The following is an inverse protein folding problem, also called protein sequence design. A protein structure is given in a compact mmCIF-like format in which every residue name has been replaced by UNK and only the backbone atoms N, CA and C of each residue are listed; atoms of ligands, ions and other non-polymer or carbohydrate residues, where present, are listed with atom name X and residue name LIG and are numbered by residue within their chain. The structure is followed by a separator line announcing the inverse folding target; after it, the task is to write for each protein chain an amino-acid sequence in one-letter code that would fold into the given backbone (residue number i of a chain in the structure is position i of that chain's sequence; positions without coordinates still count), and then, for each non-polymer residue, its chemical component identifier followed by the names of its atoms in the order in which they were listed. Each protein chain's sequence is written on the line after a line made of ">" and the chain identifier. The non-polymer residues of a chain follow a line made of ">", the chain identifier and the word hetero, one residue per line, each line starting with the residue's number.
data_IF_472352427081
#
_entry.id   IF_472352427081
#
_cell.length_a   1.000
_cell.length_b   1.000
_cell.length_c   1.000
_cell.angle_alpha   90.00
_cell.angle_beta   90.00
_cell.angle_gamma   90.00
#
_symmetry.space_group_name_H-M   'P 1'
#
loop_
_entity.id
_entity.type
_entity.pdbx_description
1 polymer ?
#
# COMPACT_ATOMS: atom_id res chain seq x y z
N UNK A 1 8.04 -9.20 0.49
CA UNK A 1 8.60 -8.36 2.10
C UNK A 1 8.11 -7.33 2.22
N UNK A 2 8.08 -6.28 3.35
CA UNK A 2 8.10 -4.88 3.32
C UNK A 2 9.58 -4.52 3.46
N UNK A 3 10.10 -3.68 2.74
CA UNK A 3 11.63 -3.04 3.53
C UNK A 3 11.10 -1.62 3.82
N UNK A 4 11.74 -1.27 5.07
CA UNK A 4 11.48 -0.33 5.80
C UNK A 4 12.55 0.32 5.89
N UNK A 5 12.99 2.07 5.70
CA UNK A 5 13.93 2.63 5.86
C UNK A 5 13.77 4.00 6.73
N UNK A 6 14.69 3.90 7.77
CA UNK A 6 14.12 5.52 8.72
C UNK A 6 15.22 6.13 8.93
N UNK A 7 14.63 7.49 8.70
CA UNK A 7 15.83 8.63 8.78
C UNK A 7 14.79 9.85 9.94
N UNK A 8 15.90 10.10 10.82
CA UNK A 8 15.59 11.01 11.74
C UNK A 8 16.23 12.40 11.16
N UNK A 9 15.50 13.78 11.53
CA UNK A 9 16.06 14.82 10.95
C UNK A 9 15.86 15.88 12.15
N UNK A 10 16.83 15.71 13.05
CA UNK A 10 16.88 16.58 14.55
C UNK A 10 16.63 18.17 14.28
N UNK A 11 17.15 18.57 13.26
CA UNK A 11 16.90 20.40 12.90
C UNK A 11 15.58 20.63 12.51
N UNK A 12 14.99 19.69 12.35
CA UNK A 12 13.07 19.97 11.53
C UNK A 12 12.56 19.55 12.96
N UNK A 13 13.10 17.94 14.11
CA UNK A 13 12.36 17.46 14.55
C UNK A 13 11.16 16.40 14.04
N UNK A 14 12.16 15.94 12.81
CA UNK A 14 11.45 15.07 12.33
C UNK A 14 11.77 13.34 12.56
N UNK A 15 10.94 12.70 11.85
CA UNK A 15 11.44 11.14 11.42
C UNK A 15 10.62 10.83 10.14
N UNK A 16 10.89 10.40 9.25
CA UNK A 16 11.10 9.93 8.26
C UNK A 16 11.01 8.66 7.91
N UNK A 17 9.97 7.58 7.56
CA UNK A 17 10.11 6.70 7.46
C UNK A 17 9.34 6.16 5.91
N UNK A 18 10.47 5.57 5.33
CA UNK A 18 9.99 5.29 3.82
C UNK A 18 9.51 3.82 3.79
N UNK A 19 8.47 2.84 3.53
CA UNK A 19 7.96 1.51 3.25
C UNK A 19 8.16 1.12 1.45
N UNK A 20 8.42 0.18 1.55
CA UNK A 20 8.99 -0.55 -0.08
C UNK A 20 8.25 -1.81 -0.41
N UNK A 21 7.22 -2.22 -0.98
CA UNK A 21 6.74 -2.76 -1.68
C UNK A 21 6.84 -3.52 -3.10
N UNK A 22 7.47 -4.38 -4.08
CA UNK A 22 7.56 -4.26 -5.70
C UNK A 22 7.23 -2.34 -5.98
N UNK A 23 8.58 -2.48 -5.87
CA UNK A 23 9.28 -1.05 -6.16
C UNK A 23 8.48 0.32 -5.66
N UNK A 24 7.38 -0.34 -5.44
CA UNK A 24 6.28 1.13 -4.90
C UNK A 24 6.58 1.65 -3.61
N UNK A 25 6.82 2.44 -3.12
CA UNK A 25 7.76 3.00 -1.77
C UNK A 25 6.23 4.63 -1.33
N UNK A 26 6.01 3.75 0.11
CA UNK A 26 5.31 5.18 1.03
C UNK A 26 5.93 5.56 1.73
N UNK A 27 5.73 6.95 2.13
CA UNK A 27 6.06 7.34 3.45
C UNK A 27 5.41 7.59 4.15
N UNK A 28 5.50 7.91 5.18
CA UNK A 28 5.22 8.15 6.76
C UNK A 28 6.57 9.39 7.53
N UNK A 29 5.70 10.88 7.84
CA UNK A 29 6.09 11.65 8.02
C UNK A 29 5.84 11.61 9.89
N UNK A 30 6.56 11.89 10.54
CA UNK A 30 6.13 11.85 11.98
C UNK A 30 6.71 13.53 12.56
N UNK A 31 6.25 14.61 12.69
CA UNK A 31 6.64 15.72 13.20
C UNK A 31 6.57 16.17 14.72
N UNK A 32 7.57 16.47 15.36
CA UNK A 32 7.26 17.03 16.55
C UNK A 32 7.39 18.47 16.75
N UNK A 33 6.03 18.51 17.00
CA UNK A 33 6.22 20.11 17.34
C UNK A 33 6.80 20.78 18.40
N UNK A 34 7.46 22.08 18.77
CA UNK A 34 8.14 22.39 19.87
C UNK A 34 7.60 22.20 20.86
N UNK A 35 6.59 22.41 20.96
CA UNK A 35 5.24 22.53 21.99
C UNK A 35 4.83 21.06 22.69
N UNK A 36 5.71 19.61 21.95
CA UNK A 36 5.44 18.94 22.93
C UNK A 36 5.44 18.48 23.68
N UNK A 37 4.73 18.14 24.92
CA UNK A 37 3.90 16.83 24.56
C UNK A 37 2.35 17.92 24.23
N UNK A 38 2.54 19.14 24.76
CA UNK A 38 1.19 20.12 25.11
C UNK A 38 0.87 20.50 23.27
N UNK A 39 1.25 20.10 22.53
CA UNK A 39 0.74 19.64 20.75
C UNK A 39 1.06 18.49 20.79
N UNK A 40 -0.08 17.52 20.24
CA UNK A 40 0.22 16.63 19.68
C UNK A 40 1.45 15.96 18.35
N UNK A 41 2.13 15.21 18.36
CA UNK A 41 2.67 15.53 17.27
C UNK A 41 1.73 14.84 15.84
N UNK A 42 2.31 15.17 14.92
CA UNK A 42 1.76 15.50 13.39
C UNK A 42 2.70 14.41 12.72
N UNK A 43 1.51 13.63 11.77
CA UNK A 43 1.63 12.77 11.26
C UNK A 43 1.03 12.94 9.52
N UNK A 44 2.41 12.84 8.42
CA UNK A 44 1.93 13.14 7.38
C UNK A 44 2.58 12.23 6.32
N UNK A 45 1.94 12.01 4.97
CA UNK A 45 2.32 10.95 3.89
C UNK A 45 2.35 12.22 2.99
N UNK A 46 3.38 12.26 2.00
CA UNK A 46 3.53 13.01 0.34
C UNK A 46 2.87 11.87 -0.33
N UNK A 47 3.24 10.80 -0.23
CA UNK A 47 3.03 9.28 -1.21
C UNK A 47 1.82 9.70 -0.74
N UNK A 48 0.78 9.68 -0.26
CA UNK A 48 -0.39 8.70 0.24
C UNK A 48 -0.62 6.89 -0.04
N UNK A 49 -1.12 6.81 0.82
CA UNK A 49 -1.88 4.92 0.29
C UNK A 49 -2.57 4.92 -1.17
N UNK A 50 -2.67 5.59 -1.83
CA UNK A 50 -2.94 5.48 -3.40
C UNK A 50 -2.03 5.01 -4.45
N UNK A 51 -0.63 5.53 -4.11
CA UNK A 51 0.55 4.80 -5.06
C UNK A 51 0.53 3.11 -4.93
N UNK A 52 0.14 2.69 -3.80
CA UNK A 52 0.09 1.49 -3.31
C UNK A 52 -1.51 0.96 -3.85
N UNK A 53 -2.16 1.46 -4.26
CA UNK A 53 -3.38 0.97 -4.62
C UNK A 53 -4.75 0.40 -2.97
N UNK A 54 -4.54 1.51 -2.06
CA UNK A 54 -4.47 1.67 -0.61
C UNK A 54 -5.52 2.86 -0.78
N UNK A 55 -6.96 2.81 -0.55
CA UNK A 55 -8.27 3.61 -0.62
C UNK A 55 -7.79 5.02 0.06
N UNK A 56 -7.99 5.68 0.10
CA UNK A 56 -7.79 7.01 1.32
C UNK A 56 -8.16 6.80 2.45
N UNK A 57 -9.67 6.08 2.36
CA UNK A 57 -10.45 6.02 3.97
C UNK A 57 -9.40 5.02 4.55
N UNK A 58 -8.79 4.28 4.16
CA UNK A 58 -8.03 3.15 4.84
C UNK A 58 -6.87 4.18 5.26
N UNK A 59 -6.00 4.90 4.40
CA UNK A 59 -4.80 5.25 4.60
C UNK A 59 -4.77 6.43 5.74
N UNK A 60 -6.47 7.38 5.66
CA UNK A 60 -6.53 8.47 6.87
C UNK A 60 -6.83 7.27 8.51
N UNK A 61 -7.52 6.55 8.31
CA UNK A 61 -7.32 5.51 9.26
C UNK A 61 -6.42 4.66 9.86
N UNK A 62 -5.12 4.74 9.37
CA UNK A 62 -4.10 4.29 9.89
C UNK A 62 -3.14 5.76 10.70
N UNK A 63 -2.96 6.30 9.30
CA UNK A 63 -2.61 7.65 10.16
C UNK A 63 -3.25 8.34 11.33
N UNK A 64 -4.35 8.07 11.61
CA UNK A 64 -5.08 8.70 12.94
C UNK A 64 -5.16 7.55 14.25
N UNK A 65 -5.13 6.44 13.51
CA UNK A 65 -4.62 5.02 14.84
C UNK A 65 -3.24 5.16 15.05
N UNK A 66 -2.84 5.85 14.39
CA UNK A 66 -0.80 6.04 14.90
C UNK A 66 -0.86 7.05 15.18
N UNK A 67 -0.92 8.32 14.89
CA UNK A 67 -1.18 9.52 15.44
C UNK A 67 -1.82 9.08 16.83
N UNK A 68 -2.58 8.60 17.52
CA UNK A 68 -3.15 8.49 18.42
C UNK A 68 -2.46 7.61 19.65
N UNK A 69 -1.68 6.18 18.96
CA UNK A 69 -0.39 6.05 19.73
C UNK A 69 1.34 6.76 20.12
N UNK A 70 0.75 8.06 19.50
CA UNK A 70 2.44 8.56 19.82
C UNK A 70 1.76 9.75 20.65
N UNK A 71 0.32 10.35 20.93
CA UNK A 71 -0.08 10.86 21.99
C UNK A 71 -0.49 10.65 22.88
N UNK A 72 -0.96 9.27 23.37
CA UNK A 72 -0.88 8.60 24.61
C UNK A 72 0.63 8.77 25.41
N UNK A 73 1.22 9.51 25.65
CA UNK A 73 2.40 9.70 26.52
C UNK A 73 2.55 8.48 27.48
N UNK A 74 0.96 7.98 28.28
CA UNK A 74 1.63 7.64 29.28
C UNK A 74 2.03 6.30 29.43
N UNK A 75 2.32 5.62 28.24
CA UNK A 75 2.55 4.26 28.17
C UNK A 75 3.70 3.68 27.53
N UNK A 76 5.17 5.06 27.70
CA UNK A 76 6.73 4.42 27.26
C UNK A 76 6.63 4.22 25.71
N UNK A 77 5.07 4.26 24.63
CA UNK A 77 5.48 3.81 23.63
C UNK A 77 6.08 4.86 22.88
N UNK A 78 6.95 4.11 22.02
CA UNK A 78 8.12 5.16 21.22
C UNK A 78 7.38 5.42 19.65
N UNK A 79 8.08 6.74 19.35
CA UNK A 79 8.37 6.53 17.57
C UNK A 79 8.40 4.91 16.80
N UNK A 80 9.52 4.36 17.68
CA UNK A 80 9.85 3.18 17.04
C UNK A 80 8.29 1.95 16.91
N UNK A 81 7.87 2.03 17.66
CA UNK A 81 6.41 1.10 17.94
C UNK A 81 5.35 1.49 16.83
N UNK A 82 5.41 3.06 16.87
CA UNK A 82 4.51 3.59 15.82
C UNK A 82 4.71 3.09 14.44
N UNK A 83 6.09 2.98 13.77
CA UNK A 83 6.60 2.69 13.20
C UNK A 83 6.57 1.27 12.41
N UNK A 84 6.51 0.55 13.47
CA UNK A 84 6.42 -0.89 13.18
C UNK A 84 5.12 -1.34 13.29
N UNK A 85 4.42 -0.61 14.14
CA UNK A 85 2.52 -0.88 13.33
C UNK A 85 2.35 -0.54 12.36
N UNK A 86 2.84 0.56 11.93
CA UNK A 86 2.65 1.82 10.16
C UNK A 86 3.17 0.17 9.40
N UNK A 87 4.06 -0.43 9.45
CA UNK A 87 4.88 -1.41 9.09
C UNK A 87 3.99 -2.87 8.78
N UNK A 88 2.91 -3.33 10.11
CA UNK A 88 2.11 -4.20 10.02
C UNK A 88 1.02 -4.45 9.32
N UNK A 89 0.27 -2.79 9.24
CA UNK A 89 -0.82 -2.41 8.32
C UNK A 89 -0.53 -2.82 6.78
N UNK A 90 0.71 -2.31 6.69
CA UNK A 90 1.27 -2.30 5.03
C UNK A 90 1.01 -3.55 5.06
N UNK A 91 2.41 -4.47 5.44
CA UNK A 91 2.14 -5.85 5.60
C UNK A 91 0.97 -6.75 5.43
N UNK A 92 0.07 -6.34 6.46
CA UNK A 92 -1.36 -7.11 6.48
C UNK A 92 -1.97 -7.13 5.43
N UNK A 93 -2.21 -5.63 4.81
CA UNK A 93 -2.75 -5.77 3.53
C UNK A 93 -2.49 -6.21 2.20
N UNK A 94 -0.90 -6.48 2.22
CA UNK A 94 -0.49 -6.98 1.18
C UNK A 94 -0.52 -8.62 1.23
N UNK A 95 -0.33 -9.24 2.36
CA UNK A 95 0.00 -10.68 3.04
C UNK A 95 -0.99 -11.77 2.03
N UNK A 96 -2.21 -11.07 1.88
CA UNK A 96 -3.14 -12.56 0.95
C UNK A 96 -3.12 -12.35 -0.30
N UNK A 97 -2.53 -11.23 -0.85
CA UNK A 97 -2.45 -11.03 -2.00
C UNK A 97 -1.17 -11.86 -3.02
N UNK A 98 -2.20 -11.73 -4.42
CA UNK A 98 -1.24 -13.11 -4.88
C UNK A 98 -1.10 -11.91 -6.31
N UNK A 99 0.52 -11.99 -6.76
CA UNK A 99 0.97 -11.09 -7.21
C UNK A 99 -0.06 -11.61 -9.18
N UNK A 100 -0.04 -10.48 -10.02
CA UNK A 100 -0.76 -10.81 -11.24
C UNK A 100 -0.38 -11.53 -12.38
N UNK A 101 -0.33 -12.34 -12.60
CA UNK A 101 0.54 -13.43 -13.45
C UNK A 101 1.11 -12.78 -15.15
N UNK A 102 0.31 -11.59 -15.92
CA UNK A 102 0.76 -11.07 -16.56
C UNK A 102 2.25 -10.43 -16.35
N UNK A 103 2.19 -9.45 -15.53
CA UNK A 103 2.92 -8.45 -15.07
C UNK A 103 3.70 -9.00 -13.74
N UNK A 104 3.70 -9.68 -12.96
CA UNK A 104 4.20 -10.42 -12.02
C UNK A 104 4.67 -9.23 -10.79
N UNK A 105 3.96 -8.01 -10.29
CA UNK A 105 3.54 -7.55 -9.16
C UNK A 105 1.86 -7.51 -8.85
N UNK A 106 2.11 -7.13 -7.33
CA UNK A 106 1.03 -7.24 -6.93
C UNK A 106 0.42 -5.50 -7.07
N UNK A 107 0.88 -4.32 -7.02
CA UNK A 107 0.48 -3.20 -7.96
C UNK A 107 0.70 -2.60 -9.16
N UNK A 108 -0.13 -2.69 -9.58
CA UNK A 108 0.40 -2.38 -11.46
C UNK A 108 1.48 -1.08 -11.58
N UNK A 109 2.12 -1.48 -12.30
CA UNK A 109 2.66 -0.49 -12.75
C UNK A 109 2.34 0.81 -12.96
N UNK A 110 1.40 0.77 -13.94
CA UNK A 110 0.91 1.70 -15.25
C UNK A 110 -0.32 2.24 -14.27
N UNK A 111 -1.22 1.83 -13.48
CA UNK A 111 -2.19 2.45 -12.85
C UNK A 111 -2.64 2.56 -11.18
N UNK A 112 -1.56 1.66 -10.83
CA UNK A 112 -1.20 1.55 -9.40
C UNK A 112 -2.43 1.32 -8.83
N UNK A 113 -3.49 -0.04 -9.63
CA UNK A 113 -4.20 -0.86 -9.26
C UNK A 113 -4.02 -1.98 -8.47
N UNK A 114 -4.71 -2.32 -7.91
CA UNK A 114 -4.37 -3.88 -7.13
C UNK A 114 -5.16 -5.19 -8.02
N UNK A 115 -4.93 -6.78 -8.19
CA UNK A 115 -5.57 -7.62 -8.87
C UNK A 115 -6.37 -7.83 -8.57
N UNK A 116 -7.72 -7.14 -9.18
CA UNK A 116 -9.15 -7.00 -8.51
C UNK A 116 -10.12 -8.05 -9.24
N UNK A 117 -9.52 -8.33 -10.64
CA UNK A 117 -10.45 -9.22 -11.57
C UNK A 117 -10.28 -10.62 -11.48
N UNK A 118 -11.08 -12.01 -10.92
CA UNK A 118 -10.69 -12.62 -10.59
C UNK A 118 -11.19 -13.72 -12.05
N UNK A 119 -10.89 -14.50 -12.70
CA UNK A 119 -11.45 -15.49 -13.23
C UNK A 119 -12.28 -16.37 -13.04
N UNK A 120 -13.66 -16.51 -13.82
CA UNK A 120 -14.21 -17.11 -13.21
C UNK A 120 -14.10 -18.52 -13.00
N UNK A 121 -13.02 -19.46 -13.69
CA UNK A 121 -12.77 -21.01 -13.37
C UNK A 121 -11.62 -20.52 -12.27
N UNK A 122 -10.33 -20.59 -12.53
CA UNK A 122 -9.29 -20.62 -11.90
C UNK A 122 -9.29 -19.68 -10.29
N UNK A 123 -10.15 -18.58 -10.99
CA UNK A 123 -10.13 -17.82 -9.41
C UNK A 123 -9.27 -16.54 -9.43
N UNK A 124 -8.23 -17.07 -10.34
CA UNK A 124 -6.71 -15.88 -10.32
C UNK A 124 -7.13 -14.96 -10.25
N UNK A 125 -6.61 -13.80 -9.74
CA UNK A 125 -6.74 -12.11 -10.09
C UNK A 125 -5.60 -11.72 -10.87
N UNK A 126 -6.50 -10.73 -11.70
CA UNK A 126 -5.44 -9.98 -12.40
C UNK A 126 -5.88 -8.81 -12.34
N UNK A 127 -5.04 -7.47 -12.41
CA UNK A 127 -5.13 -5.77 -12.36
C UNK A 127 -6.04 -5.98 -13.82
N UNK A 128 -6.83 -5.14 -13.90
CA UNK A 128 -7.66 -4.32 -14.66
C UNK A 128 -7.27 -3.73 -16.00
N UNK A 129 -6.14 -2.92 -15.94
CA UNK A 129 -5.51 -2.77 -17.09
C UNK A 129 -4.18 -3.59 -17.84
N UNK A 130 -3.61 -4.65 -16.65
CA UNK A 130 -3.21 -6.20 -17.25
C UNK A 130 -3.89 -6.87 -17.94
N UNK A 131 -4.84 -7.02 -17.86
CA UNK A 131 -6.42 -8.02 -17.86
C UNK A 131 -6.86 -7.25 -19.33
N UNK A 132 -7.17 -5.72 -19.83
CA UNK A 132 -7.68 -5.47 -20.71
C UNK A 132 -6.92 -5.03 -21.66
N UNK A 133 -5.41 -4.80 -21.92
CA UNK A 133 -4.25 -4.84 -22.66
C UNK A 133 -4.54 -6.56 -23.49
N UNK A 134 -4.62 -7.55 -22.40
CA UNK A 134 -4.43 -9.26 -23.02
C UNK A 134 -5.79 -9.35 -23.78
N UNK A 135 -6.56 -8.66 -23.64
CA UNK A 135 -7.66 -8.78 -24.61
C UNK A 135 -7.86 -7.99 -25.74
N UNK A 136 -7.02 -6.86 -25.43
CA UNK A 136 -7.07 -6.10 -26.92
C UNK A 136 -6.04 -6.43 -27.51
N UNK A 137 -4.76 -6.85 -27.26
CA UNK A 137 -3.66 -7.32 -27.98
C UNK A 137 -3.78 -7.67 -29.18
N UNK A 138 -2.85 -7.78 -30.40
CA UNK A 138 -3.26 -8.33 -31.46
C UNK A 138 -2.47 -10.29 -31.16
N UNK A 139 -3.43 -10.65 -31.14
CA UNK A 139 -3.72 -12.26 -30.93
C UNK A 139 -3.62 -12.34 -29.36
N UNK A 140 -4.76 -11.27 -29.02
CA UNK A 140 -5.20 -11.42 -27.28
C UNK A 140 -6.15 -12.55 -27.67
N UNK A 141 -6.92 -13.22 -26.84
CA UNK A 141 -7.76 -14.02 -26.78
C UNK A 141 -9.06 -13.19 -25.47
N UNK A 142 -10.23 -13.75 -25.42
CA UNK A 142 -11.41 -13.44 -24.39
C UNK A 142 -11.09 -14.25 -23.55
N UNK A 143 -9.81 -14.92 -23.00
CA UNK A 143 -9.51 -16.43 -22.17
C UNK A 143 -8.90 -15.67 -21.62
N UNK A 144 -8.59 -16.47 -19.83
CA UNK A 144 -7.53 -16.45 -19.17
C UNK A 144 -6.34 -16.62 -19.69
N UNK A 145 -5.40 -15.41 -19.09
CA UNK A 145 -4.07 -15.97 -19.42
C UNK A 145 -3.69 -17.19 -18.75
N UNK A 146 -4.14 -17.37 -17.62
CA UNK A 146 -3.42 -18.47 -16.47
C UNK A 146 -4.25 -19.82 -17.52
N UNK A 147 -5.30 -20.33 -17.41
CA UNK A 147 -5.96 -21.48 -17.18
C UNK A 147 -6.70 -21.68 -18.64
N UNK A 148 -6.23 -20.38 -19.53
CA UNK A 148 -7.14 -20.72 -21.24
C UNK A 148 -8.68 -20.44 -21.06
N UNK A 149 -9.11 -21.33 -19.84
CA UNK A 149 -10.64 -20.92 -20.13
C UNK A 149 -10.96 -19.68 -21.08
N UNK A 150 -12.92 -19.53 -21.30
CA UNK A 150 -13.13 -18.46 -21.98
C UNK A 150 -13.38 -17.47 -20.78
N UNK A 151 -13.46 -16.75 -20.69
CA UNK A 151 -13.28 -15.54 -19.96
C UNK A 151 -14.58 -15.26 -19.05
N UNK A 152 -15.46 -15.62 -18.46
CA UNK A 152 -16.98 -15.54 -17.78
C UNK A 152 -16.87 -14.53 -16.32
N UNK A 153 -17.26 -13.57 -16.98
CA UNK A 153 -17.12 -12.04 -15.82
C UNK A 153 -16.63 -10.56 -16.59
N UNK A 154 -17.21 -9.31 -16.01
CA UNK A 154 -16.80 -8.03 -16.24
C UNK A 154 -15.56 -7.54 -16.32
N UNK A 155 -15.15 -7.57 -18.04
CA UNK A 155 -13.56 -7.52 -17.98
C UNK A 155 -13.29 -5.97 -17.61
N UNK A 156 -14.64 -5.37 -17.56
CA UNK A 156 -14.19 -3.90 -17.20
C UNK A 156 -15.19 -3.45 -16.10
#
# INVERSE_FOLDING_TARGET
>A
MVAVTVRALPSSREIVAQYTIDSVTMDLRIAYPTAYPLRPVELSSTSGGRVAGIPEARWRGWLLTTTRLLTVSASGRTAREALVRFAQNIHGTFRVMEECPICYAIISLIDKSLPTRPCGTCHQKFHPCCLQRWFTSEGGSQTCPLCRAEWVGKAY
#
